data_IF_513701112692
#
_entry.id   IF_513701112692
#
_cell.length_a   1.000
_cell.length_b   1.000
_cell.length_c   1.000
_cell.angle_alpha   90.00
_cell.angle_beta   90.00
_cell.angle_gamma   90.00
#
_symmetry.space_group_name_H-M   'P 1'
#
loop_
_entity.id
_entity.type
_entity.pdbx_description
1 polymer ?
#
# COMPACT_ATOMS: atom_id res chain seq x y z
N UNK A 1 27.41 8.16 10.17
CA UNK A 1 27.01 8.33 8.55
C UNK A 1 26.35 9.48 8.68
N UNK A 2 26.44 10.35 7.45
CA UNK A 2 26.73 11.62 7.20
C UNK A 2 24.85 12.04 6.89
N UNK A 3 24.33 12.99 7.80
CA UNK A 3 22.91 13.28 7.31
C UNK A 3 22.64 13.15 5.74
N UNK A 4 21.78 12.57 5.55
CA UNK A 4 21.72 12.24 4.09
C UNK A 4 20.78 13.76 3.65
N UNK A 5 21.67 14.04 2.04
CA UNK A 5 20.77 15.72 1.43
C UNK A 5 19.21 14.76 1.02
N UNK A 6 17.92 15.06 1.63
CA UNK A 6 17.43 14.71 1.26
C UNK A 6 16.45 14.89 -0.16
N UNK A 7 16.41 16.32 0.00
CA UNK A 7 16.19 17.27 -0.86
C UNK A 7 16.94 17.10 -2.37
N UNK A 8 18.06 16.45 -2.68
CA UNK A 8 18.77 16.01 -3.71
C UNK A 8 18.66 14.20 -3.95
N UNK A 9 17.73 13.96 -3.13
CA UNK A 9 17.40 12.61 -2.89
C UNK A 9 16.12 12.38 -3.96
N UNK A 10 15.30 13.36 -2.89
CA UNK A 10 14.15 13.44 -4.16
C UNK A 10 13.96 13.90 -5.47
N UNK A 11 14.95 14.91 -5.83
CA UNK A 11 15.17 15.25 -7.06
C UNK A 11 15.52 14.31 -7.88
N UNK A 12 16.73 13.52 -7.63
CA UNK A 12 17.11 12.34 -8.47
C UNK A 12 16.14 11.31 -8.56
N UNK A 13 15.61 11.00 -7.48
CA UNK A 13 14.09 9.74 -7.37
C UNK A 13 12.89 10.33 -8.28
N UNK A 14 12.87 11.12 -8.33
CA UNK A 14 11.72 11.95 -9.43
C UNK A 14 12.21 11.63 -10.56
N UNK A 15 13.08 12.19 -11.01
CA UNK A 15 13.87 12.30 -12.36
C UNK A 15 14.02 10.89 -12.66
N UNK A 16 14.54 9.77 -11.90
CA UNK A 16 14.50 8.45 -12.54
C UNK A 16 13.10 7.88 -13.02
N UNK A 17 11.93 8.72 -11.91
CA UNK A 17 10.38 8.31 -12.34
C UNK A 17 10.34 8.62 -13.15
N UNK A 18 10.82 9.22 -14.46
CA UNK A 18 10.34 9.87 -15.29
C UNK A 18 9.38 10.94 -15.05
N UNK A 19 9.59 12.07 -13.68
CA UNK A 19 9.01 12.99 -14.27
C UNK A 19 9.40 14.46 -14.78
N UNK A 20 8.91 15.66 -15.03
CA UNK A 20 9.30 16.40 -15.70
C UNK A 20 10.53 17.56 -15.20
N UNK A 21 11.66 18.03 -15.54
CA UNK A 21 12.53 18.60 -14.74
C UNK A 21 12.08 19.72 -13.95
N UNK A 22 11.00 20.63 -14.22
CA UNK A 22 10.07 21.56 -13.54
C UNK A 22 9.60 21.00 -12.29
N UNK A 23 8.53 20.01 -12.37
CA UNK A 23 8.28 19.41 -11.22
C UNK A 23 9.01 18.77 -10.41
N UNK A 24 9.74 17.96 -11.06
CA UNK A 24 11.35 17.45 -9.94
C UNK A 24 11.59 18.29 -8.89
N UNK A 25 11.92 19.55 -9.47
CA UNK A 25 12.66 21.23 -9.00
C UNK A 25 11.79 21.19 -7.80
N UNK A 26 10.42 21.60 -7.85
CA UNK A 26 9.45 21.71 -7.20
C UNK A 26 9.15 20.99 -5.98
N UNK A 27 8.64 19.75 -6.33
CA UNK A 27 8.90 18.44 -5.51
C UNK A 27 9.58 18.04 -4.80
N UNK A 28 11.36 18.39 -5.13
CA UNK A 28 12.07 18.58 -4.58
C UNK A 28 12.70 19.45 -3.52
N UNK A 29 11.56 20.63 -3.20
CA UNK A 29 12.15 21.57 -2.61
C UNK A 29 10.75 21.27 -1.63
N UNK A 30 9.49 20.74 -1.57
CA UNK A 30 8.02 20.91 -1.27
C UNK A 30 8.02 19.35 -0.66
N UNK A 31 8.24 18.20 -0.76
CA UNK A 31 8.31 17.27 0.01
C UNK A 31 8.90 17.21 0.89
N UNK A 32 10.51 17.10 1.00
CA UNK A 32 11.32 17.24 2.38
C UNK A 32 10.40 18.45 3.42
N UNK A 33 10.49 19.24 3.01
CA UNK A 33 9.57 20.38 3.93
C UNK A 33 8.45 20.22 4.31
N UNK A 34 7.56 19.12 3.63
CA UNK A 34 6.21 18.74 3.62
C UNK A 34 6.31 17.81 5.40
N UNK A 35 7.53 17.00 4.94
CA UNK A 35 7.57 15.70 5.85
C UNK A 35 8.26 16.45 7.33
N UNK A 36 9.23 17.36 7.08
CA UNK A 36 9.93 17.54 7.90
C UNK A 36 8.76 18.73 9.09
N UNK A 37 7.40 19.34 8.09
CA UNK A 37 6.31 20.02 8.91
C UNK A 37 5.64 18.92 9.89
N UNK A 38 5.30 17.69 8.91
CA UNK A 38 4.27 16.89 9.16
C UNK A 38 5.31 15.78 10.65
N UNK A 39 5.98 15.92 10.21
CA UNK A 39 6.79 15.23 12.00
C UNK A 39 6.87 16.17 12.80
N UNK A 40 7.07 17.52 12.78
CA UNK A 40 6.86 18.33 13.72
C UNK A 40 5.24 18.99 14.48
N UNK A 41 4.45 18.65 13.47
CA UNK A 41 3.22 19.00 13.80
C UNK A 41 2.01 17.54 14.21
N UNK A 42 2.58 16.45 13.82
CA UNK A 42 1.86 15.73 13.99
C UNK A 42 1.80 15.11 15.36
N UNK A 43 0.76 13.98 16.10
CA UNK A 43 1.12 13.43 16.85
C UNK A 43 2.22 12.53 17.01
N UNK A 44 2.92 12.17 18.03
CA UNK A 44 4.13 11.16 18.20
C UNK A 44 3.78 9.50 17.92
N UNK A 45 3.69 8.79 17.70
CA UNK A 45 2.80 7.56 17.47
C UNK A 45 4.10 6.55 16.65
N UNK A 46 4.44 5.50 17.61
CA UNK A 46 5.47 4.55 17.13
C UNK A 46 5.21 4.13 15.98
N UNK A 47 3.84 3.55 15.53
CA UNK A 47 3.61 3.59 13.76
C UNK A 47 4.20 4.58 12.85
N UNK A 48 4.40 5.94 13.10
CA UNK A 48 4.60 6.85 12.24
C UNK A 48 5.55 6.88 11.57
N UNK A 49 6.06 6.75 10.22
CA UNK A 49 7.49 6.51 9.68
C UNK A 49 7.59 7.88 8.91
N UNK A 50 8.19 8.76 8.94
CA UNK A 50 8.66 9.80 8.26
C UNK A 50 10.09 9.87 7.57
N UNK A 51 10.37 8.47 7.67
CA UNK A 51 11.56 7.98 6.99
C UNK A 51 11.66 7.91 5.32
N UNK A 52 13.21 7.97 4.56
CA UNK A 52 13.50 8.03 3.40
C UNK A 52 12.48 6.89 2.59
N UNK A 53 12.25 5.65 3.31
CA UNK A 53 11.87 4.73 2.75
C UNK A 53 10.10 5.24 2.48
N UNK A 54 9.44 5.97 3.07
CA UNK A 54 8.17 6.30 3.20
C UNK A 54 8.22 7.56 1.81
N UNK A 55 9.13 8.22 2.06
CA UNK A 55 9.41 9.04 0.57
C UNK A 55 9.42 8.43 -0.89
N UNK A 56 10.88 6.84 -1.03
CA UNK A 56 11.16 6.37 -1.87
C UNK A 56 9.49 5.76 -2.60
N UNK A 57 9.59 5.07 -1.80
CA UNK A 57 7.33 4.10 -2.00
C UNK A 57 6.66 5.38 -2.32
N UNK A 58 6.46 6.55 -1.77
CA UNK A 58 5.53 7.42 -2.48
C UNK A 58 5.80 8.34 -3.92
N UNK A 59 7.19 7.94 -4.25
CA UNK A 59 7.90 8.50 -5.85
C UNK A 59 7.41 7.46 -6.57
N UNK A 60 8.15 6.30 -6.10
CA UNK A 60 7.76 4.93 -7.18
C UNK A 60 6.45 4.99 -7.68
N UNK A 61 5.36 4.74 -6.08
CA UNK A 61 4.02 4.59 -7.20
C UNK A 61 3.31 5.89 -7.80
N UNK A 62 3.97 6.82 -7.30
CA UNK A 62 3.67 8.11 -8.45
C UNK A 62 3.98 7.61 -10.02
N UNK A 63 4.97 7.28 -9.76
CA UNK A 63 6.05 7.05 -11.06
C UNK A 63 5.11 6.02 -11.81
N UNK A 64 4.62 4.99 -11.21
CA UNK A 64 4.17 3.93 -11.56
C UNK A 64 2.26 4.85 -12.39
N UNK A 65 1.50 5.40 -11.28
CA UNK A 65 0.39 5.96 -11.80
C UNK A 65 0.91 7.06 -12.75
N UNK A 66 1.96 7.67 -13.15
CA UNK A 66 2.54 9.04 -14.68
C UNK A 66 2.54 7.96 -15.26
N UNK A 67 3.27 6.71 -15.68
CA UNK A 67 3.77 5.64 -16.65
C UNK A 67 2.10 4.82 -16.94
N UNK A 68 1.13 4.70 -16.36
CA UNK A 68 0.01 4.36 -16.84
C UNK A 68 -1.43 5.27 -17.16
N UNK A 69 -0.92 6.31 -16.35
CA UNK A 69 -1.45 7.83 -17.03
C UNK A 69 -1.18 8.35 -18.67
N UNK A 70 0.64 8.16 -18.76
CA UNK A 70 0.50 8.22 -20.08
C UNK A 70 0.63 7.37 -21.12
N UNK A 71 0.25 5.84 -21.14
CA UNK A 71 -0.08 4.92 -21.51
C UNK A 71 -1.31 5.32 -21.88
N UNK A 72 -2.40 5.62 -20.99
CA UNK A 72 -3.40 5.84 -21.29
C UNK A 72 -3.95 7.57 -22.33
N UNK A 73 -3.21 8.21 -21.53
CA UNK A 73 -3.53 9.61 -22.39
C UNK A 73 -2.19 9.50 -23.87
N UNK A 74 -1.93 8.65 -24.74
CA UNK A 74 -1.54 8.28 -26.00
C UNK A 74 -1.88 8.95 -27.09
N UNK A 75 -3.24 8.95 -26.48
CA UNK A 75 -4.04 10.12 -27.67
C UNK A 75 -4.66 11.28 -27.93
N UNK A 76 -4.46 12.08 -26.60
CA UNK A 76 -4.36 13.40 -26.04
C UNK A 76 -3.07 14.37 -25.97
N UNK A 77 -2.80 15.34 -26.83
CA UNK A 77 -2.10 16.30 -27.00
C UNK A 77 -2.16 17.10 -26.31
N UNK A 78 -1.33 17.35 -24.88
CA UNK A 78 -1.68 18.96 -24.52
C UNK A 78 -0.98 19.16 -23.25
N UNK A 79 0.42 19.30 -23.95
CA UNK A 79 1.98 19.93 -23.01
C UNK A 79 1.74 20.66 -21.50
N UNK A 80 0.65 21.63 -21.73
CA UNK A 80 1.46 22.91 -21.27
C UNK A 80 0.50 22.22 -19.92
N UNK A 81 -0.31 21.37 -19.16
CA UNK A 81 -0.82 20.91 -18.29
C UNK A 81 0.07 19.86 -17.36
N UNK A 82 1.37 19.62 -18.03
CA UNK A 82 1.99 18.25 -17.48
C UNK A 82 2.18 18.38 -16.30
N UNK A 83 3.35 19.76 -16.06
CA UNK A 83 3.62 19.87 -14.54
C UNK A 83 2.90 20.18 -13.76
N UNK A 84 1.81 20.41 -13.59
CA UNK A 84 0.42 20.35 -12.79
C UNK A 84 -0.07 19.00 -12.32
N UNK A 85 -0.42 18.70 -13.13
CA UNK A 85 -0.87 16.81 -13.15
C UNK A 85 0.28 16.13 -12.80
N UNK A 86 1.21 16.32 -13.00
CA UNK A 86 2.35 15.34 -12.49
C UNK A 86 2.49 16.06 -10.50
N UNK A 87 2.58 17.32 -10.49
CA UNK A 87 2.24 17.49 -8.82
C UNK A 87 1.64 16.89 -8.24
N UNK A 88 -0.07 16.89 -9.12
CA UNK A 88 -1.28 16.46 -8.07
C UNK A 88 -1.57 15.11 -7.99
N UNK A 89 -0.50 14.00 -9.42
CA UNK A 89 -0.34 13.00 -9.00
C UNK A 89 0.22 12.48 -7.57
N UNK A 90 1.50 13.58 -7.41
CA UNK A 90 2.39 13.20 -5.98
C UNK A 90 1.53 13.59 -5.21
N UNK A 91 0.54 14.34 -4.86
CA UNK A 91 -0.41 14.27 -3.95
C UNK A 91 -1.04 13.82 -3.68
N UNK A 92 -1.51 13.16 -4.47
CA UNK A 92 -2.85 12.30 -4.50
C UNK A 92 -2.48 10.49 -4.01
N UNK A 93 -0.72 10.02 -4.41
CA UNK A 93 -0.50 9.09 -3.66
C UNK A 93 -0.19 9.39 -2.37
N UNK A 94 0.40 10.72 -1.94
CA UNK A 94 0.59 11.09 -0.52
C UNK A 94 -0.46 10.88 0.49
N UNK A 95 -1.45 11.24 -0.26
CA UNK A 95 -2.36 11.59 0.44
C UNK A 95 -2.91 9.99 0.57
N UNK A 96 -3.20 8.65 -0.27
CA UNK A 96 -3.21 7.45 -0.18
C UNK A 96 -2.37 6.53 0.49
N UNK A 97 -1.17 7.12 0.79
CA UNK A 97 0.00 6.59 1.42
C UNK A 97 0.15 6.30 3.27
N UNK A 98 -0.27 8.16 3.16
CA UNK A 98 0.17 8.10 4.25
C UNK A 98 -1.32 8.04 5.14
N UNK A 99 -2.34 8.47 4.61
CA UNK A 99 -3.70 8.95 5.16
C UNK A 99 -4.45 7.80 5.80
N UNK A 100 -4.32 6.23 5.28
CA UNK A 100 -4.32 5.03 6.05
C UNK A 100 -3.38 5.02 6.97
N UNK A 101 -2.44 6.18 7.55
CA UNK A 101 -2.08 5.25 8.53
C UNK A 101 -1.95 6.32 9.74
N UNK A 102 -2.80 7.34 9.34
CA UNK A 102 -2.65 8.60 10.80
C UNK A 102 -4.18 7.91 11.21
N UNK A 103 -3.97 8.95 11.95
CA UNK A 103 -5.69 8.65 13.62
C UNK A 103 -5.85 10.34 12.85
N UNK A 104 -7.57 9.83 12.91
CA UNK A 104 -8.61 11.29 12.47
C UNK A 104 -7.99 12.09 12.73
N UNK A 105 -7.64 12.79 14.26
CA UNK A 105 -7.41 13.87 14.28
C UNK A 105 -6.29 14.56 13.63
N UNK A 106 -5.37 13.52 13.33
CA UNK A 106 -4.21 13.92 12.49
C UNK A 106 -4.32 13.96 11.15
N UNK A 107 -5.80 12.98 10.74
CA UNK A 107 -5.80 13.21 9.02
C UNK A 107 -6.34 13.95 8.88
N UNK A 108 -6.85 15.43 9.87
CA UNK A 108 -7.66 16.55 9.55
C UNK A 108 -6.07 17.47 9.58
N UNK A 109 -5.44 17.40 10.40
CA UNK A 109 -3.94 17.95 10.28
C UNK A 109 -3.55 18.46 8.98
N UNK A 110 -3.11 16.73 8.34
CA UNK A 110 -2.93 16.20 6.93
C UNK A 110 -3.34 17.45 5.55
N UNK A 111 -4.45 17.24 6.04
CA UNK A 111 -5.20 17.92 4.61
C UNK A 111 -4.61 19.57 4.61
N UNK A 112 -5.10 20.31 5.76
CA UNK A 112 -4.20 21.28 5.91
C UNK A 112 -2.79 21.34 5.63
N UNK A 113 -1.91 20.79 6.39
CA UNK A 113 -0.69 20.89 5.51
C UNK A 113 -0.33 20.55 4.45
N UNK A 114 -1.15 20.03 3.77
CA UNK A 114 -1.23 19.70 2.22
C UNK A 114 -1.07 21.51 1.43
N UNK A 115 -2.46 21.78 2.33
CA UNK A 115 -3.03 22.82 1.14
C UNK A 115 -2.06 24.15 1.62
N UNK A 116 -1.18 23.81 2.87
CA UNK A 116 -0.28 24.87 3.47
C UNK A 116 0.94 24.51 2.19
N UNK A 117 1.37 23.77 2.19
CA UNK A 117 3.13 23.81 1.16
C UNK A 117 2.78 23.37 0.16
N UNK A 118 1.56 22.93 -0.58
CA UNK A 118 1.81 22.43 -1.89
C UNK A 118 0.21 23.96 -2.35
N UNK A 119 0.05 24.40 -1.83
CA UNK A 119 -1.24 25.88 -2.50
C UNK A 119 -2.38 24.99 -2.34
N UNK A 120 -3.25 26.00 -2.41
CA UNK A 120 -5.13 25.76 -2.66
C UNK A 120 -4.82 25.39 -4.30
N UNK A 121 -4.19 24.53 -4.78
CA UNK A 121 -4.32 23.92 -6.21
C UNK A 121 -5.90 23.86 -6.64
N UNK A 122 -6.55 25.04 -7.47
CA UNK A 122 -7.73 25.22 -7.85
C UNK A 122 -8.84 24.30 -7.50
N UNK A 123 -8.97 23.21 -6.58
CA UNK A 123 -9.48 22.13 -6.77
C UNK A 123 -10.33 22.26 -5.49
N UNK A 124 -11.81 22.74 -5.99
CA UNK A 124 -13.10 22.98 -4.98
C UNK A 124 -13.22 21.61 -4.04
N UNK A 125 -12.74 22.25 -2.81
CA UNK A 125 -13.08 20.93 -2.00
C UNK A 125 -14.47 20.29 -1.87
N UNK A 126 -15.23 20.32 -3.05
CA UNK A 126 -16.75 20.13 -3.22
C UNK A 126 -16.27 18.49 -3.66
N UNK A 127 -15.16 18.43 -4.85
CA UNK A 127 -14.27 16.78 -5.24
C UNK A 127 -13.91 16.38 -4.40
N UNK A 128 -14.31 16.46 -2.83
CA UNK A 128 -14.06 15.80 -1.99
C UNK A 128 -14.50 14.12 -2.13
N UNK A 129 -14.67 13.96 -3.27
CA UNK A 129 -15.15 12.27 -3.83
C UNK A 129 -13.76 12.30 -4.95
N UNK A 130 -12.84 11.89 -4.36
CA UNK A 130 -11.59 10.95 -4.85
C UNK A 130 -11.34 10.49 -6.55
N UNK A 131 -10.14 11.67 -6.29
CA UNK A 131 -8.95 11.16 -7.31
C UNK A 131 -8.62 9.31 -6.81
N UNK A 132 -9.64 8.61 -6.46
CA UNK A 132 -9.94 7.13 -6.42
C UNK A 132 -8.92 6.55 -7.59
N UNK A 133 -8.03 5.47 -7.59
CA UNK A 133 -7.34 4.74 -8.53
C UNK A 133 -8.52 4.16 -9.14
N UNK A 134 -8.48 4.80 -10.94
CA UNK A 134 -9.90 4.52 -11.74
C UNK A 134 -11.03 4.39 -10.83
N UNK A 135 -11.92 5.69 -10.61
CA UNK A 135 -12.93 5.87 -9.93
C UNK A 135 -13.98 4.59 -10.61
N UNK A 136 -14.35 4.26 -12.02
CA UNK A 136 -14.89 3.08 -12.49
C UNK A 136 -14.63 2.28 -11.47
N UNK A 137 -13.62 1.28 -11.16
CA UNK A 137 -12.97 0.04 -10.35
C UNK A 137 -13.55 0.33 -9.43
N UNK A 138 -13.03 1.47 -8.42
CA UNK A 138 -13.49 1.44 -7.21
C UNK A 138 -14.80 1.88 -6.64
N UNK A 139 -16.00 2.18 -7.72
CA UNK A 139 -17.27 2.18 -7.62
C UNK A 139 -17.48 0.99 -7.98
N UNK A 140 -17.43 0.14 -8.64
CA UNK A 140 -17.52 -1.40 -9.00
C UNK A 140 -17.39 -2.11 -7.41
N UNK A 141 -16.34 -1.95 -6.94
CA UNK A 141 -16.19 -2.70 -6.18
C UNK A 141 -16.77 -2.18 -5.12
N UNK A 142 -17.16 -0.99 -4.60
CA UNK A 142 -18.08 -0.43 -3.65
C UNK A 142 -19.35 -1.56 -3.50
N UNK A 143 -19.80 -1.51 -4.64
CA UNK A 143 -21.37 -2.03 -5.31
C UNK A 143 -21.18 -3.74 -4.77
N UNK A 144 -20.14 -4.05 -5.08
CA UNK A 144 -19.78 -5.78 -5.06
C UNK A 144 -19.30 -5.30 -3.70
N UNK A 145 -18.47 -4.91 -2.83
CA UNK A 145 -18.66 -4.63 -1.23
C UNK A 145 -19.81 -4.74 -0.86
N UNK A 146 -20.93 -4.22 -1.27
CA UNK A 146 -22.37 -3.85 -0.09
C UNK A 146 -22.90 -4.99 -0.51
N UNK A 147 -23.03 -5.84 -1.65
CA UNK A 147 -23.68 -7.08 -1.94
C UNK A 147 -23.09 -8.45 -1.33
N UNK A 148 -21.51 -8.39 -1.04
CA UNK A 148 -20.93 -9.17 0.09
C UNK A 148 -21.23 -9.10 1.34
N UNK A 149 -21.58 -7.67 2.14
CA UNK A 149 -22.10 -7.65 3.64
C UNK A 149 -23.48 -8.05 3.44
N UNK A 150 -24.75 -7.95 2.48
CA UNK A 150 -25.81 -8.22 2.55
C UNK A 150 -25.65 -10.17 2.64
N UNK A 151 -24.83 -10.81 1.78
CA UNK A 151 -24.95 -12.49 1.85
C UNK A 151 -24.31 -12.32 3.43
N UNK A 152 -23.29 -11.71 3.46
CA UNK A 152 -22.93 -12.27 4.65
C UNK A 152 -23.71 -12.13 6.37
N UNK A 153 -25.04 -11.35 5.90
CA UNK A 153 -25.82 -10.76 7.24
C UNK A 153 -25.05 -9.86 8.23
N UNK A 154 -24.13 -9.05 7.11
CA UNK A 154 -23.61 -7.65 8.32
C UNK A 154 -24.17 -6.60 8.51
N UNK A 155 -23.60 -5.82 9.12
CA UNK A 155 -24.83 -4.34 9.30
C UNK A 155 -23.46 -3.57 8.39
N UNK A 156 -24.28 -2.81 7.51
CA UNK A 156 -23.49 -2.29 6.31
C UNK A 156 -22.87 -0.84 7.33
N UNK A 157 -21.53 -0.62 7.21
CA UNK A 157 -20.92 0.22 8.42
C UNK A 157 -20.22 1.21 7.12
N UNK A 158 -20.47 2.48 6.55
CA UNK A 158 -19.41 3.17 6.18
C UNK A 158 -17.82 3.07 6.11
N UNK A 159 -17.44 3.70 7.55
CA UNK A 159 -16.31 3.54 7.93
C UNK A 159 -15.81 1.96 7.68
N UNK A 160 -16.18 1.30 7.80
CA UNK A 160 -15.79 -0.18 7.37
C UNK A 160 -15.30 -0.15 5.70
N UNK A 161 -16.01 -0.27 4.93
CA UNK A 161 -15.99 0.32 3.81
C UNK A 161 -14.64 1.08 3.24
N UNK A 162 -14.48 2.21 3.73
CA UNK A 162 -13.69 3.37 3.80
C UNK A 162 -12.02 2.41 4.15
N UNK A 163 -12.13 1.73 5.34
CA UNK A 163 -11.09 0.78 5.48
C UNK A 163 -10.81 -0.25 4.72
N UNK A 164 -11.43 -1.05 4.07
CA UNK A 164 -11.65 -1.78 3.36
C UNK A 164 -10.99 -1.46 1.79
N UNK A 165 -11.86 -0.84 1.58
CA UNK A 165 -10.91 -0.05 -0.01
C UNK A 165 -9.36 0.84 0.16
N UNK A 166 -9.05 1.37 1.87
CA UNK A 166 -7.65 1.63 2.18
C UNK A 166 -6.99 0.69 2.22
N UNK A 167 -7.26 -0.85 2.14
CA UNK A 167 -6.64 -1.98 2.76
C UNK A 167 -6.50 -2.71 0.87
N UNK A 168 -6.89 -2.33 0.26
CA UNK A 168 -6.89 -2.87 -1.34
C UNK A 168 -5.67 -1.68 -1.76
N UNK A 169 -6.23 -0.15 -1.71
CA UNK A 169 -5.09 0.41 -2.05
C UNK A 169 -3.55 -0.02 -1.27
N UNK A 170 -3.62 -0.39 0.13
CA UNK A 170 -2.09 -0.80 -0.04
C UNK A 170 -1.46 -2.35 -0.15
N UNK A 171 -2.54 -2.98 -0.44
CA UNK A 171 -2.21 -4.16 -0.83
C UNK A 171 -1.74 -3.72 -2.10
N UNK A 172 -2.14 -3.51 -3.20
CA UNK A 172 -1.59 -3.12 -4.03
C UNK A 172 -0.14 -2.42 -4.43
N UNK A 173 -0.13 -1.32 -3.42
CA UNK A 173 1.09 -0.64 -3.80
C UNK A 173 2.81 -1.43 -2.36
N UNK A 174 2.11 -1.81 -2.03
CA UNK A 174 3.23 -2.43 -0.75
C UNK A 174 2.78 -3.99 -0.55
N UNK A 175 4.25 -4.65 -0.37
CA UNK A 175 4.01 -6.09 -0.63
C UNK A 175 3.72 -6.93 0.89
N UNK A 176 4.23 -6.03 1.81
CA UNK A 176 3.10 -6.28 3.54
C UNK A 176 2.55 -4.94 3.93
N UNK A 177 1.44 -5.38 4.20
CA UNK A 177 0.80 -4.57 4.88
C UNK A 177 0.08 -4.95 6.80
N UNK A 178 -0.08 -4.17 7.70
CA UNK A 178 -0.20 -4.27 9.03
C UNK A 178 -1.39 -3.86 9.17
N UNK A 179 -2.50 -4.95 9.88
CA UNK A 179 -3.92 -4.29 10.30
C UNK A 179 -4.14 -3.70 11.81
N UNK A 180 -3.58 -2.47 12.19
CA UNK A 180 -3.80 -2.05 13.54
C UNK A 180 -4.77 -1.90 14.40
N UNK A 181 -5.22 -2.21 15.42
CA UNK A 181 -6.34 -1.91 16.05
C UNK A 181 -6.98 -2.91 17.32
N UNK A 182 -7.67 -2.44 18.32
CA UNK A 182 -7.54 -2.89 19.37
C UNK A 182 -8.84 -4.20 19.42
N UNK A 183 -8.96 -5.15 20.02
CA UNK A 183 -9.27 -6.52 20.17
C UNK A 183 -11.17 -6.24 19.85
N UNK A 184 -11.27 -7.28 18.56
CA UNK A 184 -12.47 -7.62 18.93
C UNK A 184 -12.79 -5.64 17.54
N UNK A 185 -12.42 -5.49 17.31
CA UNK A 185 -12.41 -4.10 16.47
C UNK A 185 -13.13 -4.54 14.67
N UNK A 186 -12.90 -5.73 14.35
CA UNK A 186 -13.01 -6.30 12.97
C UNK A 186 -12.32 -6.45 11.84
N UNK A 187 -10.93 -6.44 12.47
CA UNK A 187 -9.58 -6.68 11.76
C UNK A 187 -10.11 -7.43 10.54
N UNK A 188 -10.46 -8.97 11.09
CA UNK A 188 -10.56 -10.15 10.69
C UNK A 188 -11.38 -10.12 9.48
N UNK A 189 -12.73 -9.51 9.76
CA UNK A 189 -14.10 -8.88 8.77
C UNK A 189 -13.13 -8.06 7.63
N UNK A 190 -12.64 -7.30 8.00
CA UNK A 190 -11.66 -6.06 6.70
C UNK A 190 -11.56 -7.10 5.48
N UNK A 191 -10.28 -7.66 6.09
CA UNK A 191 -9.52 -8.73 4.74
C UNK A 191 -10.62 -9.67 4.03
N UNK A 192 -11.27 -10.31 4.93
CA UNK A 192 -12.40 -11.36 4.69
C UNK A 192 -13.07 -10.74 3.80
N UNK A 193 -13.55 -9.94 3.77
CA UNK A 193 -15.26 -9.42 2.78
C UNK A 193 -13.93 -8.64 1.92
N UNK A 194 -12.49 -8.06 2.12
CA UNK A 194 -11.80 -7.53 0.47
C UNK A 194 -11.65 -8.70 0.02
N UNK A 195 -11.09 -10.16 0.50
CA UNK A 195 -11.14 -11.21 -0.35
C UNK A 195 -12.30 -11.49 -1.07
N UNK A 196 -13.41 -11.76 -0.55
CA UNK A 196 -15.07 -12.05 -1.05
C UNK A 196 -15.14 -11.50 -2.42
N UNK A 197 -14.82 -9.96 -1.68
CA UNK A 197 -15.10 -8.86 -2.88
C UNK A 197 -14.70 -8.97 -4.42
N UNK A 198 -12.93 -9.44 -4.15
CA UNK A 198 -12.05 -9.55 -5.02
C UNK A 198 -12.96 -11.28 -5.58
N UNK A 199 -12.40 -12.07 -5.20
CA UNK A 199 -13.29 -13.69 -5.60
C UNK A 199 -14.70 -13.21 -6.83
N UNK A 200 -15.38 -12.54 -6.00
CA UNK A 200 -16.60 -11.76 -6.95
C UNK A 200 -16.28 -11.45 -8.20
N UNK A 201 -15.50 -9.96 -8.26
CA UNK A 201 -15.42 -9.18 -9.20
C UNK A 201 -14.24 -10.05 -9.98
N UNK A 202 -14.23 -10.93 -9.92
CA UNK A 202 -12.67 -12.06 -10.77
C UNK A 202 -13.69 -12.89 -11.14
N UNK A 203 -14.71 -13.57 -10.39
CA UNK A 203 -15.76 -14.12 -11.06
C UNK A 203 -16.99 -13.65 -12.29
N UNK A 204 -16.98 -12.45 -11.98
CA UNK A 204 -17.66 -11.37 -13.06
C UNK A 204 -16.98 -11.06 -14.46
N UNK A 205 -15.75 -11.18 -14.28
CA UNK A 205 -14.44 -10.89 -15.51
C UNK A 205 -14.29 -11.95 -16.10
N UNK A 206 -14.80 -13.20 -16.04
CA UNK A 206 -13.88 -14.10 -16.69
C UNK A 206 -12.52 -14.30 -16.35
N UNK A 207 -11.91 -14.11 -15.40
CA UNK A 207 -10.63 -13.83 -14.86
C UNK A 207 -10.89 -14.53 -13.35
N UNK A 208 -11.28 -15.99 -13.44
CA UNK A 208 -11.16 -16.28 -12.02
C UNK A 208 -9.73 -16.33 -11.51
N UNK A 209 -9.69 -15.12 -10.49
CA UNK A 209 -8.14 -15.18 -9.61
C UNK A 209 -8.79 -15.63 -8.68
N UNK A 210 -8.64 -17.03 -8.21
CA UNK A 210 -8.50 -17.24 -7.11
C UNK A 210 -7.68 -16.99 -5.64
N UNK A 211 -8.07 -16.04 -4.22
CA UNK A 211 -7.17 -16.04 -3.36
C UNK A 211 -7.06 -16.76 -2.51
N UNK A 212 -6.18 -17.44 -2.59
CA UNK A 212 -5.66 -18.90 -1.43
C UNK A 212 -4.82 -17.76 -0.39
N UNK A 213 -5.57 -18.25 1.04
CA UNK A 213 -4.98 -17.77 1.70
C UNK A 213 -4.91 -18.66 3.14
N UNK A 214 -3.46 -18.63 3.32
CA UNK A 214 -2.61 -19.37 4.35
C UNK A 214 -3.05 -18.41 5.91
N UNK A 215 -3.56 -18.99 6.99
CA UNK A 215 -3.26 -17.91 8.44
C UNK A 215 -1.99 -18.75 9.05
N UNK A 216 -1.02 -18.21 9.42
CA UNK A 216 -0.44 -18.60 10.67
C UNK A 216 -0.29 -17.77 11.73
N UNK A 217 -0.33 -18.42 12.57
CA UNK A 217 -0.19 -17.94 14.07
C UNK A 217 1.84 -18.13 14.49
N UNK A 218 2.56 -16.65 13.82
CA UNK A 218 3.98 -16.76 14.09
C UNK A 218 4.50 -17.24 15.84
N UNK A 219 3.65 -16.85 17.16
CA UNK A 219 3.73 -17.34 18.19
C UNK A 219 3.43 -18.73 18.77
N UNK A 220 2.67 -19.36 17.80
CA UNK A 220 2.36 -20.61 18.09
C UNK A 220 3.62 -21.64 17.98
N UNK A 221 4.64 -21.31 17.71
CA UNK A 221 5.82 -22.03 17.01
C UNK A 221 7.09 -21.41 17.11
N UNK A 222 8.21 -21.96 17.67
CA UNK A 222 9.40 -21.66 17.48
C UNK A 222 9.69 -20.55 16.18
N UNK A 223 10.97 -20.18 16.54
CA UNK A 223 11.27 -19.22 15.04
C UNK A 223 11.53 -20.31 13.89
N UNK A 224 12.63 -21.28 14.56
CA UNK A 224 13.33 -22.52 13.93
C UNK A 224 11.75 -23.42 12.71
N UNK A 225 10.94 -23.99 13.75
CA UNK A 225 9.91 -24.19 12.79
C UNK A 225 8.92 -23.60 11.92
N UNK A 226 9.17 -21.94 11.99
CA UNK A 226 8.33 -20.90 11.24
C UNK A 226 9.48 -20.71 9.92
N UNK A 227 10.51 -20.64 9.81
CA UNK A 227 11.31 -20.11 8.99
C UNK A 227 12.07 -21.19 8.45
N UNK A 228 12.58 -21.83 9.17
CA UNK A 228 13.32 -23.13 8.93
C UNK A 228 15.04 -22.85 9.64
N UNK A 229 15.95 -24.28 9.73
CA UNK A 229 16.78 -24.06 10.18
C UNK A 229 18.05 -24.86 9.60
N UNK A 230 19.33 -24.51 9.93
CA UNK A 230 20.11 -25.59 9.59
C UNK A 230 20.83 -26.12 10.56
N UNK A 231 20.56 -27.57 10.21
CA UNK A 231 21.21 -28.66 11.22
C UNK A 231 22.60 -28.26 11.73
N UNK A 232 23.40 -28.31 12.49
CA UNK A 232 24.93 -28.06 12.93
C UNK A 232 25.47 -29.18 12.28
N UNK A 233 24.92 -30.51 12.07
CA UNK A 233 25.98 -31.70 12.39
C UNK A 233 26.02 -31.76 10.67
N UNK A 234 24.52 -31.84 10.19
CA UNK A 234 24.55 -32.67 8.93
C UNK A 234 25.02 -31.30 7.83
N UNK A 235 24.49 -30.07 8.08
CA UNK A 235 24.86 -29.03 7.23
C UNK A 235 23.63 -28.98 6.21
N UNK A 236 22.77 -29.57 6.40
CA UNK A 236 21.54 -29.46 5.57
C UNK A 236 20.50 -28.36 6.22
N UNK A 237 19.79 -28.06 4.96
CA UNK A 237 18.49 -26.86 5.50
C UNK A 237 17.32 -27.47 5.23
N UNK A 238 16.29 -27.78 6.91
CA UNK A 238 15.11 -28.14 7.23
C UNK A 238 14.01 -26.79 6.90
N UNK A 239 13.24 -27.11 6.04
CA UNK A 239 12.51 -26.19 5.66
C UNK A 239 11.51 -25.84 6.87
N UNK A 240 11.21 -24.64 7.41
CA UNK A 240 9.74 -24.27 8.44
C UNK A 240 8.20 -23.91 7.31
N UNK A 241 7.08 -24.09 7.77
CA UNK A 241 6.03 -24.08 7.68
C UNK A 241 5.99 -22.63 6.56
N UNK A 242 6.58 -21.19 6.53
CA UNK A 242 6.51 -20.46 6.17
C UNK A 242 7.37 -20.69 4.76
N UNK A 243 8.63 -20.95 4.75
CA UNK A 243 9.32 -20.98 3.79
C UNK A 243 9.32 -22.43 3.27
N UNK A 244 8.52 -23.52 3.31
CA UNK A 244 7.89 -24.36 2.54
C UNK A 244 6.73 -24.23 2.32
N UNK A 245 5.42 -23.10 2.42
CA UNK A 245 4.37 -22.39 1.69
C UNK A 245 4.88 -21.78 0.87
N UNK A 246 5.80 -20.30 1.11
CA UNK A 246 6.13 -19.74 0.19
C UNK A 246 6.92 -20.61 -0.98
N UNK A 247 7.63 -21.38 -1.05
CA UNK A 247 8.10 -22.12 -2.54
C UNK A 247 7.13 -23.18 -2.87
N UNK A 248 6.23 -23.48 -2.24
CA UNK A 248 4.89 -23.87 -3.18
C UNK A 248 4.15 -22.88 -3.87
N UNK A 249 4.36 -21.57 -3.14
CA UNK A 249 3.55 -20.67 -4.24
C UNK A 249 4.48 -20.37 -5.02
N UNK A 250 6.08 -20.02 -5.04
CA UNK A 250 6.65 -19.82 -6.09
C UNK A 250 6.52 -20.90 -7.47
N UNK A 251 6.49 -22.31 -6.78
CA UNK A 251 6.95 -23.71 -8.05
C UNK A 251 4.97 -23.79 -8.62
N UNK A 252 3.88 -23.14 -7.86
CA UNK A 252 2.69 -23.35 -9.08
C UNK A 252 2.62 -22.40 -10.34
N UNK A 253 3.62 -21.01 -9.81
CA UNK A 253 3.47 -19.77 -10.80
C UNK A 253 4.19 -20.28 -11.63
N UNK A 254 5.41 -20.96 -11.57
CA UNK A 254 6.45 -21.71 -12.99
C UNK A 254 5.90 -22.37 -13.74
N UNK A 255 4.40 -23.03 -13.37
CA UNK A 255 3.96 -23.96 -14.89
C UNK A 255 3.06 -23.58 -15.43
N UNK A 256 3.15 -23.93 -16.72
CA UNK A 256 2.46 -23.67 -17.98
C UNK A 256 0.66 -23.53 -17.83
N UNK A 257 0.38 -23.51 -16.52
CA UNK A 257 -0.82 -23.19 -16.24
C UNK A 257 -0.69 -22.17 -15.26
N UNK A 258 -0.73 -20.75 -15.83
CA UNK A 258 -0.71 -19.51 -15.36
C UNK A 258 -2.16 -19.13 -14.85
N UNK A 259 -2.39 -19.67 -13.76
CA UNK A 259 -3.52 -19.72 -12.86
C UNK A 259 -2.89 -18.44 -12.18
N UNK A 260 -3.58 -17.03 -12.46
CA UNK A 260 -3.73 -15.68 -12.10
C UNK A 260 -3.85 -15.85 -10.26
N UNK A 261 -3.53 -16.85 -9.66
CA UNK A 261 -3.95 -16.84 -8.49
C UNK A 261 -3.28 -15.43 -7.17
N UNK A 262 -3.81 -15.28 -6.54
CA UNK A 262 -3.39 -14.56 -5.76
C UNK A 262 -2.85 -14.75 -4.46
N UNK A 263 -1.96 -15.19 -3.50
CA UNK A 263 -1.02 -15.58 -2.47
C UNK A 263 -1.44 -14.88 -1.51
N UNK A 264 -2.30 -14.92 -0.65
CA UNK A 264 -2.01 -14.15 0.88
C UNK A 264 -1.86 -15.00 2.21
N UNK A 265 -0.67 -14.57 2.83
CA UNK A 265 0.12 -15.16 3.85
C UNK A 265 -0.47 -14.39 4.82
N UNK A 266 -1.17 -14.62 5.80
CA UNK A 266 -1.67 -13.99 6.99
C UNK A 266 -0.77 -14.57 8.45
N UNK A 267 -0.27 -13.36 8.94
CA UNK A 267 0.52 -13.72 10.06
C UNK A 267 -0.62 -13.17 11.23
N UNK A 268 -1.25 -14.05 12.01
CA UNK A 268 -2.26 -13.83 13.25
C UNK A 268 -1.69 -14.10 14.16
N UNK A 269 -1.34 -13.17 15.00
CA UNK A 269 -0.62 -12.66 16.29
C UNK A 269 -0.31 -12.09 16.58
N UNK A 270 0.61 -11.58 17.65
CA UNK A 270 1.54 -10.61 18.12
C UNK A 270 2.48 -10.09 17.32
N UNK A 271 2.81 -8.92 16.96
CA UNK A 271 3.76 -8.85 16.64
C UNK A 271 5.03 -8.18 17.41
N UNK A 272 5.94 -9.40 17.23
CA UNK A 272 7.05 -9.53 18.02
C UNK A 272 8.81 -9.36 17.30
N UNK A 273 9.77 -8.64 17.74
CA UNK A 273 10.90 -8.46 16.80
C UNK A 273 11.67 -9.79 16.61
N UNK A 274 11.57 -10.51 17.06
CA UNK A 274 11.54 -12.22 16.96
C UNK A 274 11.82 -12.52 15.79
N UNK A 275 10.37 -12.39 15.44
CA UNK A 275 9.89 -13.17 13.82
C UNK A 275 9.77 -12.00 12.65
N UNK A 276 9.74 -10.44 13.21
CA UNK A 276 9.12 -9.80 12.17
C UNK A 276 10.95 -9.00 11.49
N UNK A 277 11.66 -9.21 12.28
CA UNK A 277 13.12 -8.90 11.81
C UNK A 277 13.58 -10.04 10.37
N UNK A 278 13.19 -11.19 10.74
CA UNK A 278 13.66 -11.99 10.18
C UNK A 278 13.09 -11.76 8.39
N UNK A 279 11.75 -11.22 8.23
CA UNK A 279 10.76 -10.50 7.48
C UNK A 279 11.35 -9.34 6.57
N UNK A 280 12.33 -8.51 7.24
CA UNK A 280 12.75 -7.53 6.79
C UNK A 280 13.63 -7.20 5.57
N UNK A 281 13.79 -8.38 5.09
CA UNK A 281 14.76 -8.48 3.81
C UNK A 281 13.93 -8.89 2.66
N UNK A 282 12.40 -9.90 2.93
CA UNK A 282 11.84 -9.85 2.40
C UNK A 282 10.50 -8.59 1.87
N UNK A 283 10.59 -7.83 2.72
CA UNK A 283 9.90 -6.85 2.75
C UNK A 283 10.27 -5.44 2.09
N UNK A 284 12.05 -5.37 2.46
CA UNK A 284 12.64 -4.35 1.48
C UNK A 284 12.58 -4.93 0.02
N UNK A 285 12.76 -3.57 -0.46
CA UNK A 285 13.02 -3.53 -2.04
C UNK A 285 14.07 -3.66 -2.51
N UNK A 286 14.58 -5.08 -2.33
CA UNK A 286 15.79 -6.31 -2.85
C UNK A 286 15.26 -6.40 -4.30
#
# INVERSE_FOLDING_TARGET
>A
MSVPEIKTIVRFLSLAEGFSEMATRILGEKIPCWFEFAQGSMSQQKHYDWGLRTIKACLESSGRRLNNNRMAMMDKSSKSNECQMEIDLVIDTLRQQIKSKLVDTDALKFDGLIEAVFGSNGTDLTNQRSTKMNPQLNDSLVEIMENCFNENNLIHNEYQMEKILQLYEQIQTRFGVVLIGPSGSGKTTIWQMLRRSLEQMSSSTNKSRLIDVIVINPKSMPRSRLFGYIDDDTREWHDGLFSAKARNITRDDDGDNVSHSMNWIIFDGDIDPDWVEALNSVLDDN
#
